data_IF_595310958854
#
_entry.id   IF_595310958854
#
_cell.length_a   1.000
_cell.length_b   1.000
_cell.length_c   1.000
_cell.angle_alpha   90.00
_cell.angle_beta   90.00
_cell.angle_gamma   90.00
#
_symmetry.space_group_name_H-M   'P 1'
#
loop_
_entity.id
_entity.type
_entity.pdbx_description
1 polymer ?
#
# COMPACT_ATOMS: atom_id res chain seq x y z
N UNK A 1 -13.69 14.75 -2.87
CA UNK A 1 -13.44 14.27 -1.88
C UNK A 1 -13.63 14.84 -0.28
N UNK A 2 -13.92 14.28 0.42
CA UNK A 2 -14.04 14.68 2.19
C UNK A 2 -12.75 14.17 3.08
N UNK A 3 -12.02 14.83 3.61
CA UNK A 3 -10.49 14.25 4.01
C UNK A 3 -10.83 13.47 5.35
N UNK A 4 -10.96 12.36 5.84
CA UNK A 4 -11.14 11.32 7.00
C UNK A 4 -10.39 11.64 7.87
N UNK A 5 -9.32 11.37 7.09
CA UNK A 5 -8.08 11.42 8.29
C UNK A 5 -6.27 10.80 7.50
N UNK A 6 -5.30 11.02 8.56
CA UNK A 6 -4.43 10.16 7.65
C UNK A 6 -3.45 9.34 9.31
N UNK A 7 -3.14 8.20 8.67
CA UNK A 7 -2.55 7.36 9.66
C UNK A 7 -0.79 6.83 9.07
N UNK A 8 -0.36 6.63 10.72
CA UNK A 8 1.37 6.31 9.75
C UNK A 8 1.24 4.45 9.45
N UNK A 9 1.79 3.54 8.91
CA UNK A 9 2.37 2.71 9.02
C UNK A 9 3.86 2.39 8.65
N UNK A 10 4.82 0.97 8.64
CA UNK A 10 5.29 0.58 7.97
C UNK A 10 5.18 0.10 6.65
N UNK A 11 5.34 -0.31 5.60
CA UNK A 11 5.37 -1.09 4.65
C UNK A 11 6.50 -2.05 4.77
N UNK A 12 6.26 -3.14 3.67
CA UNK A 12 7.53 -4.25 3.97
C UNK A 12 7.61 -4.23 2.10
N UNK A 13 9.04 -3.93 2.08
CA UNK A 13 9.87 -4.19 0.69
C UNK A 13 9.98 -5.45 0.07
N UNK A 14 9.14 -5.78 -1.45
CA UNK A 14 9.36 -6.90 -1.99
C UNK A 14 10.36 -7.16 -2.94
N UNK A 15 11.02 -5.34 -3.41
CA UNK A 15 12.50 -5.26 -4.42
C UNK A 15 13.19 -5.30 -3.56
N UNK A 16 14.90 -5.50 -4.35
CA UNK A 16 16.11 -5.10 -3.80
C UNK A 16 16.17 -4.11 -4.87
N UNK A 17 17.22 -2.87 -3.96
CA UNK A 17 17.29 -1.62 -4.85
C UNK A 17 18.46 -0.96 -3.92
N UNK A 18 19.54 -1.05 -4.19
CA UNK A 18 21.31 -0.24 -4.07
C UNK A 18 21.15 1.14 -3.88
N UNK A 19 21.81 1.47 -3.26
CA UNK A 19 22.23 3.00 -2.52
C UNK A 19 22.07 4.01 -3.69
N UNK A 20 23.15 3.55 -4.92
CA UNK A 20 23.34 4.36 -6.21
C UNK A 20 22.05 3.81 -7.27
N UNK A 21 21.31 3.25 -7.05
CA UNK A 21 20.53 2.94 -8.14
C UNK A 21 19.50 4.58 -8.05
N UNK A 22 19.72 5.15 -9.76
CA UNK A 22 18.84 6.15 -9.92
C UNK A 22 17.70 5.74 -10.62
N UNK A 23 16.45 6.35 -10.73
CA UNK A 23 15.37 5.90 -11.42
C UNK A 23 14.73 6.92 -12.01
N UNK A 24 14.46 7.40 -13.08
CA UNK A 24 13.94 7.81 -14.16
C UNK A 24 12.50 8.67 -13.38
N UNK A 25 12.29 10.05 -13.01
CA UNK A 25 11.32 10.61 -11.90
C UNK A 25 10.29 11.34 -13.30
N UNK A 26 9.10 11.58 -13.05
CA UNK A 26 8.62 12.52 -14.23
C UNK A 26 8.77 13.87 -14.86
N UNK A 27 10.02 14.13 -14.20
CA UNK A 27 10.59 15.35 -14.46
C UNK A 27 11.89 15.21 -15.75
N UNK A 28 12.22 13.91 -15.70
CA UNK A 28 13.44 13.21 -16.31
C UNK A 28 14.69 13.34 -15.78
N UNK A 29 14.53 13.88 -14.36
CA UNK A 29 15.59 13.88 -13.30
C UNK A 29 15.77 12.51 -12.92
N UNK A 30 16.87 12.14 -12.71
CA UNK A 30 17.46 10.82 -12.25
C UNK A 30 17.67 10.99 -10.35
N UNK A 31 16.73 10.65 -9.76
CA UNK A 31 16.84 10.41 -8.44
C UNK A 31 16.52 8.76 -7.47
N UNK A 32 17.07 8.89 -6.19
CA UNK A 32 16.60 8.09 -5.22
C UNK A 32 14.99 7.47 -5.52
N UNK A 33 14.75 5.97 -5.59
CA UNK A 33 13.79 5.49 -5.77
C UNK A 33 12.61 6.08 -4.53
N UNK A 34 12.87 6.12 -3.79
CA UNK A 34 12.43 6.59 -2.54
C UNK A 34 12.99 8.05 -1.96
N UNK A 35 11.86 9.04 -1.81
CA UNK A 35 12.39 10.26 -0.70
C UNK A 35 11.21 10.79 -0.06
N UNK A 36 11.44 11.23 1.00
CA UNK A 36 10.61 11.29 1.86
C UNK A 36 9.58 12.74 1.16
N UNK A 37 8.49 12.53 1.58
CA UNK A 37 6.98 12.95 0.92
C UNK A 37 6.93 12.96 -0.21
N UNK A 38 7.58 11.61 -1.60
CA UNK A 38 6.89 11.75 -2.38
C UNK A 38 5.85 10.59 -2.81
N UNK A 39 5.16 10.86 -3.21
CA UNK A 39 3.62 10.16 -3.46
C UNK A 39 4.27 8.72 -4.33
N UNK A 40 3.10 7.78 -3.71
CA UNK A 40 3.06 6.56 -3.97
C UNK A 40 2.07 6.03 -4.90
N UNK A 41 2.44 5.54 -6.16
CA UNK A 41 0.86 4.97 -6.67
C UNK A 41 0.73 3.51 -5.72
N UNK A 42 -0.41 3.21 -5.69
CA UNK A 42 -1.11 1.69 -5.19
C UNK A 42 -1.49 0.90 -6.04
N UNK A 43 -1.55 -0.32 -5.77
CA UNK A 43 -2.76 -1.04 -6.28
C UNK A 43 -2.93 -2.49 -5.89
N UNK A 44 -4.50 -2.43 -5.92
CA UNK A 44 -5.02 -3.35 -4.56
C UNK A 44 -5.52 -4.79 -5.47
N UNK A 45 -5.53 -5.81 -4.67
CA UNK A 45 -6.22 -6.73 -5.40
C UNK A 45 -7.61 -7.59 -3.65
N UNK A 46 -8.00 -7.92 -4.12
CA UNK A 46 -8.92 -8.90 -3.18
C UNK A 46 -8.35 -10.27 -3.45
N UNK A 47 -7.91 -10.75 -2.04
CA UNK A 47 -7.71 -12.18 -2.02
C UNK A 47 -8.88 -13.14 -1.39
N UNK A 48 -9.16 -13.96 -2.73
CA UNK A 48 -9.94 -14.86 -2.86
C UNK A 48 -9.28 -16.05 -2.01
N UNK A 49 -9.64 -16.62 -0.50
CA UNK A 49 -9.23 -17.43 -0.10
C UNK A 49 -9.94 -18.79 -0.94
N UNK A 50 -9.12 -19.29 -1.43
CA UNK A 50 -9.77 -20.87 -1.79
C UNK A 50 -9.73 -21.74 -0.87
N UNK A 51 -11.31 -21.68 -0.53
CA UNK A 51 -11.31 -22.89 0.63
C UNK A 51 -10.79 -24.29 0.40
N UNK A 52 -9.96 -24.29 0.64
CA UNK A 52 -9.07 -25.92 1.21
C UNK A 52 -9.72 -26.01 2.70
N UNK A 53 -10.67 -27.34 2.55
CA UNK A 53 -11.41 -27.82 3.35
C UNK A 53 -11.18 -28.06 4.53
N UNK A 54 -11.16 -27.86 5.92
CA UNK A 54 -10.81 -28.31 6.74
C UNK A 54 -12.01 -27.81 7.91
N UNK A 55 -12.75 -29.01 7.84
CA UNK A 55 -14.15 -28.98 8.77
C UNK A 55 -13.45 -28.92 10.55
N UNK A 56 -13.88 -27.74 11.15
CA UNK A 56 -13.71 -27.77 12.98
C UNK A 56 -13.49 -26.45 12.80
N UNK A 57 -13.77 -25.12 12.38
CA UNK A 57 -14.09 -24.41 13.75
C UNK A 57 -15.09 -23.02 12.99
N UNK A 58 -16.43 -23.47 13.50
CA UNK A 58 -17.68 -22.59 13.96
C UNK A 58 -17.06 -21.42 14.15
N UNK A 59 -16.85 -20.40 13.81
CA UNK A 59 -16.62 -19.11 14.32
C UNK A 59 -17.49 -18.11 12.95
N UNK A 60 -18.27 -17.44 13.90
CA UNK A 60 -19.36 -16.68 13.13
C UNK A 60 -18.65 -15.59 11.97
N UNK A 61 -19.04 -15.62 11.01
CA UNK A 61 -19.92 -14.34 10.04
C UNK A 61 -18.61 -13.55 10.03
N UNK A 62 -18.36 -13.63 9.38
CA UNK A 62 -17.98 -12.09 8.22
C UNK A 62 -16.49 -13.24 7.21
N UNK A 63 -17.38 -13.44 6.06
CA UNK A 63 -16.41 -13.97 5.18
C UNK A 63 -15.01 -12.86 5.24
N UNK A 64 -14.14 -13.38 5.15
CA UNK A 64 -12.32 -12.32 5.28
C UNK A 64 -12.48 -12.34 3.53
N UNK A 65 -13.17 -11.48 3.71
CA UNK A 65 -12.76 -10.70 2.27
C UNK A 65 -11.09 -9.87 2.61
N UNK A 66 -10.42 -11.07 2.26
CA UNK A 66 -8.83 -10.37 2.65
C UNK A 66 -8.35 -9.52 1.73
N UNK A 67 -7.51 -9.05 1.71
CA UNK A 67 -6.42 -7.95 0.33
C UNK A 67 -5.51 -7.82 0.50
N UNK A 68 -4.74 -7.63 -0.09
CA UNK A 68 -3.18 -7.16 -0.67
C UNK A 68 -3.22 -5.39 -0.98
N UNK A 69 -2.11 -5.02 -0.93
CA UNK A 69 -2.27 -3.23 -1.01
C UNK A 69 -0.83 -3.73 -1.49
N UNK A 70 -0.08 -3.16 -2.89
CA UNK A 70 1.28 -2.84 -2.88
C UNK A 70 1.75 -1.56 -3.82
N UNK A 71 2.61 -0.96 -3.20
CA UNK A 71 2.99 0.50 -3.42
C UNK A 71 4.37 0.39 -4.63
N UNK A 72 4.29 1.63 -5.35
CA UNK A 72 4.94 1.57 -6.20
C UNK A 72 5.59 3.04 -6.00
N UNK A 73 6.87 3.33 -6.85
CA UNK A 73 7.46 4.37 -7.28
C UNK A 73 8.20 4.41 -8.43
N UNK A 74 8.11 5.66 -9.07
CA UNK A 74 8.20 5.56 -10.34
C UNK A 74 8.22 4.31 -11.61
N UNK A 75 6.85 4.16 -11.09
CA UNK A 75 6.34 2.84 -12.00
C UNK A 75 7.15 1.34 -11.40
N UNK A 76 7.72 1.63 -10.45
CA UNK A 76 8.53 0.18 -10.05
C UNK A 76 8.21 -0.13 -8.55
N UNK A 77 7.96 -1.24 -8.86
CA UNK A 77 7.09 -1.76 -7.70
C UNK A 77 8.12 -2.13 -6.27
N UNK A 78 7.54 -1.60 -4.97
CA UNK A 78 8.77 -1.10 -3.95
C UNK A 78 8.22 -2.41 -2.64
N UNK A 79 6.84 -2.34 -2.49
CA UNK A 79 6.35 -3.20 -1.46
C UNK A 79 4.79 -3.25 -1.12
N UNK A 80 4.81 -4.01 0.08
CA UNK A 80 3.22 -4.07 0.03
C UNK A 80 2.77 -3.23 1.36
N UNK A 81 1.67 -3.40 1.68
CA UNK A 81 1.03 -2.78 3.17
C UNK A 81 0.91 -4.39 4.23
N UNK A 82 1.11 -4.04 5.36
CA UNK A 82 1.02 -5.13 6.67
C UNK A 82 -0.70 -5.71 6.13
N UNK A 83 -0.90 -6.53 6.60
CA UNK A 83 -2.07 -8.08 6.59
C UNK A 83 -3.11 -6.88 6.84
N UNK A 84 -2.98 -6.45 8.16
CA UNK A 84 -4.42 -5.65 8.72
C UNK A 84 -4.67 -4.50 7.99
N UNK A 85 -3.88 -3.66 7.77
CA UNK A 85 -4.14 -2.73 6.86
C UNK A 85 -4.73 -2.67 5.41
N UNK A 86 -4.01 -3.76 5.02
CA UNK A 86 -5.11 -3.91 3.50
C UNK A 86 -5.93 -4.99 3.79
N UNK A 87 -6.25 -5.65 5.02
CA UNK A 87 -7.49 -6.25 4.75
C UNK A 87 -8.78 -5.10 5.03
N UNK A 88 -8.38 -4.01 6.19
CA UNK A 88 -9.38 -2.83 6.23
C UNK A 88 -9.86 -2.16 5.30
N UNK A 89 -8.71 -1.72 4.27
CA UNK A 89 -8.63 -0.50 3.34
C UNK A 89 -8.84 -1.56 1.88
N UNK A 90 -8.99 -2.48 1.67
CA UNK A 90 -8.96 -3.07 0.20
C UNK A 90 -10.64 -3.43 -0.12
N UNK A 91 -11.66 -3.95 0.74
CA UNK A 91 -13.06 -3.79 1.07
C UNK A 91 -13.86 -2.60 0.39
N UNK A 92 -12.81 -1.57 1.24
CA UNK A 92 -13.56 0.10 0.97
C UNK A 92 -13.10 0.73 -0.19
N UNK A 93 -11.90 0.48 -0.68
CA UNK A 93 -11.19 1.18 -1.91
C UNK A 93 -12.03 -0.35 -3.02
N UNK A 94 -12.54 -1.27 -3.19
CA UNK A 94 -13.16 -2.42 -3.82
C UNK A 94 -14.25 -1.69 -4.26
N UNK A 95 -15.09 -0.99 -2.91
CA UNK A 95 -16.67 -0.76 -3.12
C UNK A 95 -16.53 0.62 -3.95
N UNK A 96 -15.27 1.29 -3.71
CA UNK A 96 -15.06 3.12 -4.59
C UNK A 96 -15.45 4.15 -3.27
N UNK A 97 -15.64 3.49 -2.02
CA UNK A 97 -16.02 3.97 -0.92
C UNK A 97 -15.03 5.33 -0.93
N UNK A 98 -14.14 5.31 -0.77
CA UNK A 98 -12.75 5.79 -0.02
C UNK A 98 -11.62 6.11 -1.53
N UNK A 99 -10.89 7.00 -0.97
CA UNK A 99 -9.80 7.06 -1.84
C UNK A 99 -8.62 6.95 -1.10
N UNK A 100 -7.63 6.52 -1.54
CA UNK A 100 -6.07 6.50 -0.14
C UNK A 100 -4.93 6.96 -1.42
N UNK A 101 -4.55 7.67 -0.53
CA UNK A 101 -2.85 8.70 -0.97
C UNK A 101 -1.91 8.11 -0.05
N UNK A 102 -1.03 7.58 -0.87
CA UNK A 102 0.17 7.43 -0.10
C UNK A 102 1.46 7.85 -0.06
N UNK A 103 1.72 8.27 0.68
CA UNK A 103 3.55 9.32 0.73
C UNK A 103 4.40 8.62 1.54
N UNK A 104 5.61 8.46 1.25
CA UNK A 104 6.90 7.87 1.88
C UNK A 104 6.75 8.94 3.39
N UNK A 105 6.95 8.41 4.40
CA UNK A 105 7.61 8.71 5.59
C UNK A 105 8.81 9.60 5.74
N UNK A 106 9.04 10.06 7.13
CA UNK A 106 10.51 10.59 7.20
C UNK A 106 11.29 9.16 7.18
N UNK A 107 12.06 10.37 7.08
CA UNK A 107 13.85 8.86 6.85
C UNK A 107 13.48 7.85 5.84
N UNK A 108 13.33 7.74 4.76
CA UNK A 108 13.41 6.44 3.81
C UNK A 108 14.22 5.73 3.60
N UNK A 109 14.85 4.38 4.04
CA UNK A 109 15.49 3.83 3.66
C UNK A 109 16.75 4.10 2.35
N UNK A 110 17.68 4.56 1.97
CA UNK A 110 18.58 4.52 1.04
C UNK A 110 18.85 3.33 0.06
N UNK A 111 19.14 2.28 0.96
CA UNK A 111 19.34 0.74 0.69
C UNK A 111 17.82 0.01 1.29
N UNK A 112 17.39 -0.73 -0.15
CA UNK A 112 16.09 -1.26 0.04
C UNK A 112 16.46 -2.93 -0.03
N UNK A 113 16.51 -3.65 0.85
CA UNK A 113 16.48 -5.28 1.18
C UNK A 113 15.04 -5.57 1.06
N UNK A 114 14.98 -7.37 0.63
CA UNK A 114 13.84 -7.67 0.79
C UNK A 114 13.40 -7.73 2.46
N UNK A 115 12.12 -7.03 2.92
CA UNK A 115 11.31 -7.05 3.84
C UNK A 115 11.99 -5.68 4.96
N UNK A 116 13.29 -4.70 4.20
CA UNK A 116 13.18 -3.48 4.87
C UNK A 116 11.86 -2.68 5.05
N UNK A 117 11.67 -1.96 6.54
CA UNK A 117 10.31 -1.26 6.29
C UNK A 117 10.86 0.16 5.66
N UNK A 118 9.68 0.34 4.74
CA UNK A 118 9.64 1.72 4.40
C UNK A 118 8.46 2.19 4.96
N UNK A 119 8.65 3.12 5.85
CA UNK A 119 7.75 4.30 6.46
C UNK A 119 7.16 4.85 5.64
N UNK A 120 5.41 5.28 5.50
CA UNK A 120 4.53 5.44 4.62
C UNK A 120 3.54 6.45 5.49
N UNK A 121 3.24 7.75 5.29
CA UNK A 121 1.88 7.82 5.21
C UNK A 121 0.57 7.72 4.64
N UNK A 122 -0.39 7.38 4.82
CA UNK A 122 -1.55 7.59 4.13
C UNK A 122 -2.91 8.31 5.06
N UNK A 123 -3.25 8.94 4.20
CA UNK A 123 -4.31 9.49 3.90
C UNK A 123 -5.25 9.05 3.26
N UNK A 124 -6.87 9.16 4.01
CA UNK A 124 -8.00 8.77 3.53
C UNK A 124 -8.84 9.49 3.20
N UNK A 125 -9.40 9.62 2.39
CA UNK A 125 -10.84 10.37 1.71
C UNK A 125 -11.81 9.78 1.61
N UNK A 126 -13.11 10.40 2.06
CA UNK A 126 -14.83 9.64 1.39
C UNK A 126 -14.37 10.16 -0.03
N UNK A 127 -15.16 9.31 -1.07
CA UNK A 127 -15.51 9.20 -2.25
C UNK A 127 -16.53 9.89 -2.36
N UNK A 128 -16.88 11.48 -2.34
CA UNK A 128 -18.06 11.42 -2.89
C UNK A 128 -19.12 11.35 -4.35
N UNK A 129 -19.60 10.20 -3.84
CA UNK A 129 -20.54 9.72 -5.23
C UNK A 129 -21.17 11.03 -5.05
N UNK A 130 -21.10 10.85 -6.47
CA UNK A 130 -22.55 11.90 -7.54
C UNK A 130 -23.98 10.94 -7.44
N UNK A 131 -25.10 11.13 -6.63
CA UNK A 131 -25.86 10.64 -6.51
C UNK A 131 -26.24 10.79 -8.05
#
# INVERSE_FOLDING_TARGET
AFFLGGFELHGYSVTRVGAEQRFAAAGGELRPLLRAGDRLEIRWAPEVKKAKGRVGSASSTVGQEGGSIRFYAQGQEVGKFPSFEARTLVPLLTRNLISVDVFVGPEPPRVVELGTNVPLEVRVSLRSTPL
#
